data_IF_478114924768
#
_entry.id   IF_478114924768
#
_cell.length_a   1.000
_cell.length_b   1.000
_cell.length_c   1.000
_cell.angle_alpha   90.00
_cell.angle_beta   90.00
_cell.angle_gamma   90.00
#
_symmetry.space_group_name_H-M   'P 1'
#
loop_
_entity.id
_entity.type
_entity.pdbx_description
1 polymer ?
#
# COMPACT_ATOMS: atom_id res chain seq x y z
N UNK A 1 -3.85 7.74 -1.41
CA UNK A 1 -3.20 7.35 0.18
C UNK A 1 -4.57 6.33 0.76
N UNK A 2 -5.81 6.40 0.55
CA UNK A 2 -6.94 5.53 1.22
C UNK A 2 -6.81 4.26 0.33
N UNK A 3 -6.73 4.38 -0.66
CA UNK A 3 -6.93 3.04 -1.33
C UNK A 3 -5.29 2.38 -1.37
N UNK A 4 -4.20 2.91 -1.22
CA UNK A 4 -3.11 1.76 -0.80
C UNK A 4 -3.22 1.08 0.31
N UNK A 5 -3.81 2.19 1.23
CA UNK A 5 -3.95 1.34 2.94
C UNK A 5 -5.29 0.44 2.95
N UNK A 6 -6.30 0.98 2.16
CA UNK A 6 -7.12 -0.37 2.45
C UNK A 6 -6.97 -1.92 2.01
N UNK A 7 -5.88 -1.98 1.20
CA UNK A 7 -5.30 -3.61 0.63
C UNK A 7 -4.69 -3.97 2.00
N UNK A 8 -3.98 -3.35 2.74
CA UNK A 8 -2.79 -3.99 3.67
C UNK A 8 -3.47 -4.15 4.73
N UNK A 9 -4.95 -3.89 5.64
CA UNK A 9 -5.32 -4.08 6.65
C UNK A 9 -6.53 -5.53 6.70
N UNK A 10 -7.16 -5.74 5.51
CA UNK A 10 -8.50 -7.02 5.82
C UNK A 10 -8.99 -7.13 4.05
N UNK A 11 -7.81 -6.54 3.27
CA UNK A 11 -8.32 -7.43 1.62
C UNK A 11 -7.36 -8.19 1.30
N UNK A 12 -6.18 -8.98 1.67
CA UNK A 12 -5.49 -10.07 1.03
C UNK A 12 -5.75 -11.13 1.92
N UNK A 13 -6.84 -10.97 2.97
CA UNK A 13 -7.29 -12.16 3.65
C UNK A 13 -8.64 -12.54 2.46
N UNK A 14 -8.94 -11.39 1.85
CA UNK A 14 -10.17 -12.47 0.88
C UNK A 14 -9.77 -13.25 -0.30
N UNK A 15 -8.78 -12.97 -1.35
CA UNK A 15 -8.54 -13.63 -1.99
C UNK A 15 -8.33 -15.15 -1.38
N UNK A 16 -7.68 -15.42 0.01
CA UNK A 16 -6.87 -16.66 0.53
C UNK A 16 -8.36 -17.07 1.21
N UNK A 17 -9.53 -16.62 1.43
CA UNK A 17 -10.66 -17.05 2.42
C UNK A 17 -11.54 -17.62 1.97
N UNK A 18 -11.14 -17.29 0.15
CA UNK A 18 -12.55 -17.06 -0.56
C UNK A 18 -12.40 -16.86 -1.66
N UNK A 19 -10.93 -18.32 -2.70
CA UNK A 19 -10.13 -18.84 -3.55
C UNK A 19 -11.13 -18.55 -5.11
N UNK A 20 -12.34 -19.68 -4.60
CA UNK A 20 -12.99 -19.64 -5.18
C UNK A 20 -14.28 -18.98 -6.17
N UNK A 21 -14.11 -17.41 -5.32
CA UNK A 21 -14.63 -16.21 -5.69
C UNK A 21 -14.03 -14.65 -6.37
N UNK A 22 -12.82 -15.43 -6.68
CA UNK A 22 -11.81 -14.26 -6.96
C UNK A 22 -10.87 -14.97 -8.04
N UNK A 23 -10.98 -14.81 -9.12
CA UNK A 23 -10.36 -14.79 -10.63
C UNK A 23 -8.78 -14.73 -10.20
N UNK A 24 -8.28 -12.84 -9.68
CA UNK A 24 -7.18 -12.65 -9.63
C UNK A 24 -7.03 -11.75 -8.47
N UNK A 25 -5.77 -11.40 -8.30
CA UNK A 25 -5.60 -10.00 -7.60
C UNK A 25 -3.86 -9.24 -8.13
N UNK A 26 -4.42 -7.89 -7.58
CA UNK A 26 -3.07 -7.16 -8.21
C UNK A 26 -3.01 -6.08 -7.11
N UNK A 27 -1.83 -6.00 -6.36
CA UNK A 27 -1.89 -5.29 -5.05
C UNK A 27 -0.45 -4.60 -5.28
N UNK A 28 0.00 -3.68 -4.31
CA UNK A 28 1.56 -2.99 -4.33
C UNK A 28 0.87 -1.80 -3.32
N UNK A 29 2.25 -0.59 -2.91
CA UNK A 29 3.50 -0.72 -3.00
C UNK A 29 4.55 -0.85 -1.69
N UNK A 30 3.69 -1.50 -0.84
CA UNK A 30 4.12 -1.65 0.52
C UNK A 30 3.86 -2.90 0.64
N UNK A 31 5.02 -3.43 1.90
CA UNK A 31 5.02 -4.64 2.28
C UNK A 31 3.88 -5.13 3.13
N UNK A 32 3.34 -6.22 2.97
CA UNK A 32 2.35 -7.19 3.77
C UNK A 32 2.33 -6.66 4.88
N UNK A 33 1.46 -6.51 5.95
CA UNK A 33 1.61 -6.37 7.42
C UNK A 33 1.47 -8.34 7.61
N UNK A 34 2.43 -8.30 8.97
CA UNK A 34 2.68 -10.12 8.88
C UNK A 34 3.80 -10.59 8.20
N UNK A 35 4.56 -9.88 6.80
CA UNK A 35 5.32 -10.39 6.05
C UNK A 35 6.86 -10.25 6.69
N UNK A 36 8.19 -11.09 6.18
CA UNK A 36 9.40 -10.39 6.88
C UNK A 36 9.52 -9.24 6.36
N UNK A 37 9.34 -8.76 5.59
CA UNK A 37 10.10 -7.64 4.62
C UNK A 37 9.00 -6.51 5.96
N UNK A 38 8.12 -6.55 6.22
CA UNK A 38 6.98 -5.75 6.67
C UNK A 38 7.71 -5.70 8.32
N UNK A 39 8.25 -6.87 8.94
CA UNK A 39 8.53 -7.26 10.23
C UNK A 39 9.94 -6.67 10.37
N UNK A 40 10.83 -6.35 9.34
CA UNK A 40 12.51 -6.16 9.27
C UNK A 40 11.95 -4.22 9.38
N UNK A 41 11.24 -3.71 8.54
CA UNK A 41 11.39 -2.19 7.89
C UNK A 41 10.33 -1.54 8.68
N UNK A 42 9.63 -2.20 9.38
CA UNK A 42 8.23 -1.17 10.39
C UNK A 42 8.35 -0.25 11.07
N UNK A 43 9.66 -0.33 11.52
CA UNK A 43 10.33 0.71 12.70
C UNK A 43 11.72 1.13 12.70
N UNK A 44 12.60 0.84 11.14
CA UNK A 44 13.67 1.21 11.59
C UNK A 44 14.12 2.32 10.18
N UNK A 45 13.60 2.64 9.54
CA UNK A 45 13.42 3.80 8.48
C UNK A 45 13.07 5.53 9.03
N UNK A 46 13.43 6.42 9.21
CA UNK A 46 12.79 7.78 9.22
C UNK A 46 11.65 8.27 7.85
N UNK A 47 11.85 7.63 7.21
CA UNK A 47 10.97 7.86 5.54
C UNK A 47 9.81 6.77 6.29
N UNK A 48 9.61 6.26 6.73
CA UNK A 48 8.56 5.72 7.98
C UNK A 48 7.88 5.98 8.81
N UNK A 49 8.32 7.32 9.84
CA UNK A 49 7.91 8.25 10.63
C UNK A 49 6.17 8.05 10.60
N UNK A 50 5.52 8.15 9.02
CA UNK A 50 4.23 8.17 9.56
C UNK A 50 3.54 7.36 9.60
N UNK A 51 3.98 5.72 9.84
CA UNK A 51 3.68 4.82 10.65
C UNK A 51 3.69 4.58 11.85
N UNK A 52 4.25 5.36 13.01
CA UNK A 52 4.31 5.79 13.89
C UNK A 52 3.38 6.70 14.18
N UNK A 53 3.47 8.09 13.44
CA UNK A 53 2.99 8.96 14.03
C UNK A 53 1.27 8.76 14.17
N UNK A 54 0.59 8.27 12.60
CA UNK A 54 -0.48 8.00 12.46
C UNK A 54 -1.53 6.85 13.81
N UNK A 55 -0.63 6.32 14.45
CA UNK A 55 -1.12 4.85 15.24
C UNK A 55 -1.07 5.80 16.24
N UNK A 56 -0.70 6.84 17.08
CA UNK A 56 -0.63 7.96 18.01
C UNK A 56 -2.36 7.96 18.24
N UNK A 57 -3.12 7.63 19.45
CA UNK A 57 -3.86 7.65 19.37
C UNK A 57 -4.41 9.30 19.81
N UNK A 58 -5.55 9.90 18.78
CA UNK A 58 -5.60 11.53 19.43
C UNK A 58 -4.44 12.72 19.05
N UNK A 59 -3.36 12.12 18.26
CA UNK A 59 -2.42 13.27 17.79
C UNK A 59 -2.64 13.67 16.68
N UNK A 60 -2.80 12.54 15.54
CA UNK A 60 -2.41 12.91 14.14
C UNK A 60 -3.92 13.91 13.50
N UNK A 61 -5.00 13.79 14.53
CA UNK A 61 -6.04 14.87 13.98
C UNK A 61 -5.86 16.09 14.01
N UNK A 62 -5.42 16.93 15.71
CA UNK A 62 -5.66 18.35 16.18
C UNK A 62 -3.58 18.43 15.56
N UNK A 63 -3.28 17.71 14.66
CA UNK A 63 -1.35 18.25 14.45
C UNK A 63 -2.08 18.31 12.36
N UNK A 64 -2.69 17.53 11.91
CA UNK A 64 -3.11 17.68 10.66
C UNK A 64 -4.37 18.57 10.61
N UNK A 65 -5.39 18.91 11.18
CA UNK A 65 -6.25 19.84 11.37
C UNK A 65 -6.01 21.26 10.62
N UNK A 66 -6.37 21.36 9.48
CA UNK A 66 -5.82 22.92 8.87
C UNK A 66 -4.40 23.17 8.50
N UNK A 67 -3.92 21.95 8.14
CA UNK A 67 -3.05 21.91 7.90
C UNK A 67 -2.62 20.56 6.75
N UNK A 68 -3.60 20.46 5.86
CA UNK A 68 -3.70 19.33 5.64
C UNK A 68 -3.05 19.56 4.02
N UNK A 69 -2.85 20.55 3.32
CA UNK A 69 -1.89 20.54 2.01
C UNK A 69 -0.50 20.92 2.63
N UNK A 70 -0.21 21.31 3.58
CA UNK A 70 1.43 21.33 4.41
C UNK A 70 1.44 19.51 4.36
N UNK A 71 0.76 19.34 5.31
CA UNK A 71 1.18 17.43 5.35
C UNK A 71 1.06 16.45 4.37
N UNK A 72 0.40 16.94 3.34
CA UNK A 72 -0.12 15.67 2.28
C UNK A 72 1.08 15.71 1.72
N UNK A 73 1.55 17.59 1.20
CA UNK A 73 2.64 18.15 -0.29
C UNK A 73 4.01 17.11 0.77
N UNK A 74 4.23 17.69 1.79
CA UNK A 74 5.51 16.66 2.56
C UNK A 74 5.54 14.71 2.79
N UNK A 75 3.95 14.66 2.48
CA UNK A 75 4.26 13.16 2.14
C UNK A 75 4.64 12.52 0.98
N UNK A 76 3.83 13.43 0.03
CA UNK A 76 4.24 13.09 -1.08
C UNK A 76 5.20 13.14 -2.12
N UNK A 77 6.28 14.32 -1.34
CA UNK A 77 7.31 14.72 -1.62
C UNK A 77 8.32 13.70 -1.57
N UNK A 78 8.38 13.13 0.04
CA UNK A 78 9.65 12.01 0.59
C UNK A 78 8.81 10.87 0.50
N UNK A 79 7.82 10.35 -0.98
CA UNK A 79 7.58 8.98 -1.21
C UNK A 79 7.85 8.67 -2.51
N UNK A 80 7.74 9.87 -3.04
CA UNK A 80 7.12 9.89 -4.81
C UNK A 80 9.04 10.00 -5.33
N UNK A 81 9.22 8.73 -6.56
CA UNK A 81 10.56 9.33 -7.32
C UNK A 81 10.12 10.77 -7.94
N UNK A 82 9.01 11.23 -8.62
CA UNK A 82 8.63 11.73 -9.52
C UNK A 82 7.65 12.57 -8.26
N UNK A 83 7.90 13.47 -7.47
CA UNK A 83 7.27 14.28 -7.07
C UNK A 83 6.35 15.03 -7.41
N UNK A 84 6.71 15.68 -8.84
CA UNK A 84 5.98 16.52 -9.60
C UNK A 84 4.79 15.67 -10.37
N UNK A 85 4.50 14.22 -10.28
CA UNK A 85 3.71 13.83 -11.04
C UNK A 85 2.52 13.74 -10.09
N UNK A 86 2.31 14.39 -8.64
CA UNK A 86 1.53 14.70 -7.91
C UNK A 86 1.18 16.29 -8.48
N UNK A 87 0.16 16.72 -9.18
CA UNK A 87 0.07 17.90 -9.77
C UNK A 87 -0.73 18.76 -8.56
N UNK A 88 -0.55 20.49 -8.58
CA UNK A 88 -1.23 21.03 -7.91
C UNK A 88 -2.50 20.78 -7.80
N UNK A 89 -3.38 20.02 -8.73
CA UNK A 89 -5.26 19.89 -8.64
C UNK A 89 -4.96 18.51 -8.00
N UNK A 90 -4.32 17.69 -8.40
CA UNK A 90 -4.16 16.59 -7.20
C UNK A 90 -4.38 16.53 -6.32
N UNK A 91 -2.80 17.64 -5.63
CA UNK A 91 -2.87 17.54 -4.78
C UNK A 91 -4.14 18.30 -3.78
N UNK A 92 -4.93 19.64 -4.44
CA UNK A 92 -5.85 19.99 -4.07
C UNK A 92 -6.92 19.32 -3.77
N UNK A 93 -7.47 18.02 -4.80
CA UNK A 93 -8.35 17.33 -4.68
C UNK A 93 -7.99 16.37 -2.98
N UNK A 94 -6.60 15.77 -3.38
CA UNK A 94 -6.33 14.89 -1.70
C UNK A 94 -6.49 15.88 -0.70
N UNK A 95 -6.43 17.22 -0.69
CA UNK A 95 -6.47 18.01 0.61
C UNK A 95 -8.26 18.10 0.95
N UNK A 96 -9.09 18.27 -0.29
CA UNK A 96 -10.40 18.31 -0.24
C UNK A 96 -11.24 17.46 0.63
N UNK A 97 -10.49 15.97 0.29
CA UNK A 97 -10.75 14.48 0.52
C UNK A 97 -10.19 14.34 2.03
N UNK A 98 -8.56 14.81 2.27
CA UNK A 98 -8.55 14.77 3.57
C UNK A 98 -9.39 15.41 4.90
N UNK A 99 -9.25 16.81 4.51
CA UNK A 99 -10.23 17.46 5.03
C UNK A 99 -11.87 17.63 5.17
N UNK A 100 -12.40 16.20 4.79
CA UNK A 100 -13.23 15.71 5.29
C UNK A 100 -13.85 15.41 6.58
N UNK A 101 -14.61 15.34 7.45
CA UNK A 101 -14.87 15.30 8.81
C UNK A 101 -15.01 14.07 9.14
N UNK A 102 -13.71 13.74 9.32
CA UNK A 102 -13.29 12.32 10.00
C UNK A 102 -12.36 11.54 9.18
N UNK A 103 -12.35 12.36 8.07
CA UNK A 103 -10.91 11.50 6.89
C UNK A 103 -9.50 11.29 7.61
N UNK A 104 -9.18 12.31 8.25
CA UNK A 104 -7.98 11.80 9.46
C UNK A 104 -7.92 10.55 10.25
N UNK A 105 -9.23 10.89 11.31
CA UNK A 105 -9.32 9.82 11.94
C UNK A 105 -9.31 8.12 11.08
N UNK A 106 -10.18 8.25 10.35
CA UNK A 106 -10.34 6.85 9.51
C UNK A 106 -8.90 6.57 9.42
N UNK A 107 -8.14 7.26 8.54
CA UNK A 107 -6.68 7.01 7.72
C UNK A 107 -6.28 6.55 9.33
N UNK A 108 -5.67 7.20 10.11
CA UNK A 108 -5.23 7.15 11.07
C UNK A 108 -5.31 5.99 11.67
N UNK A 109 -6.94 5.49 11.50
CA UNK A 109 -7.43 4.16 12.03
C UNK A 109 -6.87 2.75 10.99
N UNK A 110 -6.08 2.72 10.50
CA UNK A 110 -5.57 2.02 9.53
C UNK A 110 -4.36 1.34 9.88
N UNK A 111 -3.68 2.41 10.16
CA UNK A 111 -2.26 2.02 10.82
C UNK A 111 -2.32 2.11 12.44
N UNK A 112 -3.65 2.16 13.21
CA UNK A 112 -3.82 1.42 14.25
C UNK A 112 -4.17 -0.24 14.21
N UNK A 113 -4.42 -0.44 12.63
CA UNK A 113 -4.85 -1.82 13.10
C UNK A 113 -3.89 -2.89 11.85
N UNK A 114 -2.79 -2.10 11.42
CA UNK A 114 -1.78 -2.81 11.00
C UNK A 114 -0.96 -3.85 12.04
N UNK A 115 -0.65 -3.70 13.18
CA UNK A 115 -0.13 -4.69 13.94
C UNK A 115 -1.26 -5.86 13.95
N UNK A 116 -2.62 -5.45 14.13
CA UNK A 116 -3.63 -7.08 14.79
C UNK A 116 -3.44 -7.44 13.08
N UNK A 117 -3.42 -6.52 11.66
CA UNK A 117 -4.12 -7.40 10.23
C UNK A 117 -2.55 -8.30 10.18
N UNK A 118 -0.96 -7.90 10.72
CA UNK A 118 0.21 -8.95 10.57
C UNK A 118 -0.13 -9.39 11.52
N UNK A 119 -0.54 -9.86 12.91
CA UNK A 119 -0.96 -11.20 13.41
C UNK A 119 -1.62 -12.07 12.69
N UNK A 120 -3.04 -11.44 12.26
CA UNK A 120 -4.15 -12.48 11.32
C UNK A 120 -3.63 -12.72 9.85
N UNK A 121 -2.86 -12.27 9.19
CA UNK A 121 -1.87 -12.49 8.05
C UNK A 121 -1.32 -13.66 8.52
N UNK A 122 -0.54 -13.71 9.52
CA UNK A 122 0.61 -14.92 9.76
C UNK A 122 -0.07 -15.92 10.45
N UNK A 123 -1.07 -15.59 11.00
CA UNK A 123 -1.76 -17.13 11.63
C UNK A 123 -2.59 -17.28 10.63
N UNK A 124 -3.22 -16.89 9.40
CA UNK A 124 -4.06 -17.45 8.73
C UNK A 124 -2.89 -18.11 7.25
N UNK A 125 -1.99 -17.71 7.19
CA UNK A 125 -0.77 -18.46 6.27
C UNK A 125 -0.47 -20.03 7.18
N UNK A 126 0.05 -19.79 7.96
CA UNK A 126 0.34 -20.79 9.49
C UNK A 126 -0.62 -22.07 9.10
N UNK A 127 -2.22 -21.48 9.47
CA UNK A 127 -2.52 -22.27 9.21
C UNK A 127 -3.38 -22.97 8.18
N UNK A 128 -3.58 -22.18 6.78
CA UNK A 128 -3.80 -22.46 5.47
C UNK A 128 -2.81 -22.81 4.09
N UNK A 129 -1.83 -22.42 4.93
CA UNK A 129 -0.60 -22.40 3.80
C UNK A 129 -0.95 -20.41 2.58
N UNK A 130 -0.22 -21.14 1.39
CA UNK A 130 -0.18 -19.61 0.85
C UNK A 130 -1.18 -19.30 -0.16
N UNK A 131 -1.82 -18.34 -0.41
CA UNK A 131 -3.15 -17.88 -1.18
C UNK A 131 -2.68 -18.13 -3.11
N UNK A 132 -3.54 -19.42 -3.24
CA UNK A 132 -3.03 -19.87 -4.57
C UNK A 132 -4.16 -19.33 -5.83
N UNK A 133 -4.68 -18.23 -5.66
CA UNK A 133 -5.52 -17.36 -6.56
C UNK A 133 -3.98 -16.52 -7.05
N UNK A 134 -4.03 -16.51 -8.43
CA UNK A 134 -2.86 -15.55 -8.97
C UNK A 134 -3.15 -14.09 -8.53
N UNK A 135 -2.07 -14.01 -8.51
CA UNK A 135 -1.35 -12.39 -7.92
C UNK A 135 -0.21 -11.67 -8.95
N UNK A 136 -0.79 -10.33 -9.09
CA UNK A 136 0.29 -9.62 -9.53
C UNK A 136 1.08 -8.42 -8.71
N UNK A 137 2.23 -8.66 -8.11
CA UNK A 137 2.68 -7.20 -6.92
C UNK A 137 3.07 -6.32 -8.20
N UNK A 138 2.98 -5.38 -8.04
CA UNK A 138 3.60 -4.36 -8.15
C UNK A 138 4.21 -3.67 -7.33
N UNK A 139 5.73 -2.78 -8.01
CA UNK A 139 6.47 -2.11 -6.85
C UNK A 139 7.18 -1.27 -7.83
N UNK A 140 7.25 0.14 -7.58
CA UNK A 140 8.20 1.21 -8.14
C UNK A 140 9.50 1.18 -8.39
N UNK A 141 9.97 0.81 -9.43
CA UNK A 141 11.68 0.54 -9.71
C UNK A 141 12.17 1.16 -8.53
N UNK A 142 12.04 2.76 -7.80
CA UNK A 142 12.48 3.45 -7.24
C UNK A 142 12.18 3.39 -5.98
N UNK A 143 11.36 2.82 -5.58
CA UNK A 143 10.31 2.28 -4.06
C UNK A 143 11.24 1.75 -3.01
N UNK A 144 11.20 2.22 -1.94
CA UNK A 144 12.08 1.59 -0.77
C UNK A 144 11.90 0.24 -0.61
N UNK A 145 11.17 -0.35 -0.85
CA UNK A 145 10.54 -1.94 -1.31
C UNK A 145 10.57 -2.45 -2.47
N UNK A 146 11.18 -2.05 -3.05
CA UNK A 146 11.17 -2.43 -4.84
C UNK A 146 12.32 -4.00 -4.74
N UNK A 147 13.05 -4.06 -3.60
CA UNK A 147 14.07 -5.68 -3.53
C UNK A 147 13.10 -6.70 -3.09
N UNK A 148 12.05 -6.08 -2.02
CA UNK A 148 11.64 -7.28 -1.25
C UNK A 148 10.49 -7.45 -2.03
N UNK A 149 9.83 -6.67 -2.66
CA UNK A 149 8.36 -7.20 -3.51
C UNK A 149 8.57 -8.23 -3.72
N UNK A 150 9.32 -9.08 -4.66
CA UNK A 150 9.24 -10.56 -5.22
C UNK A 150 9.42 -11.35 -3.66
N UNK A 151 9.99 -11.44 -2.62
CA UNK A 151 9.72 -11.88 -1.62
C UNK A 151 8.83 -11.94 -0.99
N UNK A 152 7.88 -10.83 -0.83
CA UNK A 152 7.43 -10.67 -0.09
C UNK A 152 6.02 -11.26 -0.50
N UNK A 153 5.84 -11.11 -1.89
CA UNK A 153 4.86 -11.76 -3.28
C UNK A 153 4.98 -13.75 -2.71
N UNK A 154 6.31 -14.24 -2.67
CA UNK A 154 6.67 -15.72 -2.83
C UNK A 154 6.16 -16.07 -1.10
N UNK A 155 6.31 -15.35 -0.39
CA UNK A 155 5.56 -15.72 1.12
C UNK A 155 4.40 -15.75 1.06
N UNK A 156 3.63 -14.91 0.30
CA UNK A 156 2.22 -15.08 0.49
C UNK A 156 1.15 -15.75 -0.60
N UNK A 157 1.86 -15.70 -1.61
CA UNK A 157 0.98 -16.51 -3.20
C UNK A 157 1.70 -17.38 -3.53
N UNK A 158 1.32 -18.82 -3.94
CA UNK A 158 2.03 -19.79 -4.79
C UNK A 158 2.12 -19.30 -6.58
N UNK A 159 0.81 -18.83 -6.78
CA UNK A 159 1.33 -17.98 -8.08
C UNK A 159 1.13 -16.23 -8.30
N UNK A 160 2.93 -16.50 -8.17
CA UNK A 160 2.59 -14.57 -8.07
C UNK A 160 3.64 -14.18 -9.18
N UNK A 161 3.49 -13.04 -9.92
CA UNK A 161 3.99 -11.70 -10.74
C UNK A 161 4.86 -10.87 -9.88
N UNK A 162 6.09 -10.63 -9.72
CA UNK A 162 6.23 -9.70 -9.39
C UNK A 162 7.02 -8.82 -10.51
N UNK A 163 6.33 -7.25 -10.36
CA UNK A 163 6.59 -6.67 -11.54
C UNK A 163 6.92 -5.23 -10.98
N UNK A 164 8.22 -4.43 -11.58
CA UNK A 164 8.45 -2.89 -11.00
C UNK A 164 7.77 -1.98 -12.20
N UNK A 165 7.06 -0.96 -11.96
CA UNK A 165 6.82 0.17 -12.60
C UNK A 165 8.24 1.03 -13.09
N UNK A 166 8.44 1.45 -14.15
CA UNK A 166 9.14 2.22 -14.82
C UNK A 166 9.72 3.36 -13.83
N UNK A 167 10.65 4.19 -13.67
CA UNK A 167 10.58 5.40 -13.28
C UNK A 167 9.74 6.06 -11.91
N UNK A 168 9.59 5.19 -11.67
CA UNK A 168 8.21 5.37 -9.92
C UNK A 168 8.81 4.82 -8.98
N UNK A 169 8.42 5.72 -8.24
CA UNK A 169 8.01 5.03 -6.36
C UNK A 169 7.23 4.32 -6.00
N UNK A 170 6.40 4.93 -4.64
CA UNK A 170 5.53 4.17 -4.23
C UNK A 170 4.14 4.96 -4.60
N UNK A 171 3.89 6.32 -5.57
CA UNK A 171 2.68 6.73 -6.61
C UNK A 171 2.65 6.25 -7.95
N UNK A 172 3.24 4.80 -8.13
CA UNK A 172 3.34 4.29 -9.20
C UNK A 172 1.96 4.60 -10.07
N UNK A 173 0.89 4.80 -9.84
CA UNK A 173 -0.12 5.73 -10.92
C UNK A 173 -0.05 6.83 -11.23
N UNK A 174 0.20 7.56 -10.35
CA UNK A 174 0.48 9.04 -10.96
C UNK A 174 1.87 9.15 -11.65
N UNK A 175 2.97 8.46 -11.42
CA UNK A 175 4.30 8.80 -11.20
C UNK A 175 4.77 8.15 -12.73
N UNK A 176 3.91 6.80 -13.39
CA UNK A 176 3.86 6.28 -14.63
C UNK A 176 2.77 5.48 -14.95
N UNK A 177 1.79 6.47 -15.18
CA UNK A 177 0.51 5.65 -15.65
C UNK A 177 0.42 4.75 -16.80
N UNK A 178 1.42 5.29 -17.63
CA UNK A 178 1.05 4.43 -19.33
C UNK A 178 2.11 2.78 -18.56
N UNK A 179 2.82 3.08 -17.75
CA UNK A 179 3.34 1.51 -17.64
C UNK A 179 2.77 0.84 -16.41
N UNK A 180 2.00 1.45 -15.31
CA UNK A 180 1.16 0.72 -14.72
C UNK A 180 -0.12 0.18 -15.24
N UNK A 181 -0.68 1.06 -15.95
CA UNK A 181 -2.10 0.51 -16.94
C UNK A 181 -1.85 -0.72 -17.34
N UNK A 182 -0.20 -0.33 -18.72
CA UNK A 182 -0.31 -1.46 -19.34
C UNK A 182 -0.02 -3.38 -18.73
N UNK A 183 1.15 -2.76 -17.58
CA UNK A 183 1.07 -4.03 -16.77
C UNK A 183 -0.66 -4.51 -16.01
N UNK A 184 -1.07 -3.66 -15.87
CA UNK A 184 -2.78 -4.19 -14.83
C UNK A 184 -3.97 -4.62 -15.93
N UNK A 185 -3.47 -4.25 -17.19
CA UNK A 185 -4.08 -4.73 -18.05
C UNK A 185 -3.84 -6.08 -18.42
N UNK A 186 -2.39 -6.06 -19.16
CA UNK A 186 -1.99 -7.57 -19.44
C UNK A 186 -1.77 -8.43 -18.60
N UNK A 187 -2.37 -8.47 -17.30
CA UNK A 187 -2.15 -9.16 -16.02
C UNK A 187 -3.56 -9.76 -15.96
N UNK A 188 -4.34 -8.65 -16.18
CA UNK A 188 -6.50 -9.04 -16.49
C UNK A 188 -6.74 -9.79 -17.52
N UNK A 189 -6.04 -9.70 -18.63
CA UNK A 189 -6.65 -10.31 -19.82
C UNK A 189 -6.04 -11.60 -19.59
N UNK A 190 -4.61 -12.15 -18.97
CA UNK A 190 -4.56 -13.71 -18.27
C UNK A 190 -5.57 -14.51 -17.88
N UNK A 191 -5.70 -13.17 -16.70
CA UNK A 191 -6.18 -13.93 -15.62
C UNK A 191 -7.72 -13.59 -15.16
N UNK A 192 -8.74 -13.05 -15.98
CA UNK A 192 -10.33 -12.70 -15.68
C UNK A 192 -11.24 -13.72 -16.22
#
# INVERSE_FOLDING_TARGET
MAADLSYLVHDHLGPSRYPDYVASVIWGECPLPGTEAYEQHKAMMPQQFHFHFQRVAGLPKPLVAGREHLHLRHFFDNISFNAGAITGGDLDRYVADYSQPGAVRCASGVYRAFETGALENREWRMANGRCRVPALGLSGEHSLQAKEAAATLDEMYENAEPSLVCDSAHCIAEENPDDFTRQVLAFGERHS
#
